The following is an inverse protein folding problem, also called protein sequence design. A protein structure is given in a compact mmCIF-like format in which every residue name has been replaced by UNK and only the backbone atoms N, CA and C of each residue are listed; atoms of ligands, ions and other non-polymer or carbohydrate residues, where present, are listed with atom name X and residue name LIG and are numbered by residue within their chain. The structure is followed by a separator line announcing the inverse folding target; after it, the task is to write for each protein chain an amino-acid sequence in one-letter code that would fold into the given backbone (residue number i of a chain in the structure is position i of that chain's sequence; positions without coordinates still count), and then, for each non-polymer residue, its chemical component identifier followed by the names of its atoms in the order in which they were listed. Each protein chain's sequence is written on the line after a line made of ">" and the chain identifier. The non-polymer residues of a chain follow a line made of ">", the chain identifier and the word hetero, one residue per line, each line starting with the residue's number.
data_IF_436447895363
#
_entry.id   IF_436447895363
#
_cell.length_a   1.000
_cell.length_b   1.000
_cell.length_c   1.000
_cell.angle_alpha   90.00
_cell.angle_beta   90.00
_cell.angle_gamma   90.00
#
_symmetry.space_group_name_H-M   'P 1'
#
loop_
_entity.id
_entity.type
_entity.pdbx_description
1 polymer ?
#
# COMPACT_ATOMS: atom_id res chain seq x y z
N UNK A 1 -19.00 -20.66 19.94
CA UNK A 1 -18.94 -19.53 19.49
C UNK A 1 -19.44 -18.28 19.91
N UNK A 2 -19.24 -17.12 20.47
CA UNK A 2 -19.98 -16.06 20.37
C UNK A 2 -20.82 -15.69 19.26
N UNK A 3 -22.07 -15.45 18.94
CA UNK A 3 -22.74 -15.35 17.96
C UNK A 3 -22.75 -13.50 17.52
N UNK A 4 -21.28 -12.85 18.17
CA UNK A 4 -21.69 -11.68 17.71
C UNK A 4 -19.86 -11.56 17.23
N UNK A 5 -19.60 -12.46 16.82
CA UNK A 5 -18.13 -11.67 16.06
C UNK A 5 -18.54 -11.64 14.85
N UNK A 6 -17.65 -10.22 14.15
CA UNK A 6 -17.63 -10.00 12.50
C UNK A 6 -16.52 -10.38 12.32
N UNK A 7 -16.55 -10.39 11.20
CA UNK A 7 -15.34 -10.58 9.86
C UNK A 7 -16.06 -10.44 8.33
N UNK A 8 -14.51 -9.82 7.77
CA UNK A 8 -14.97 -9.50 6.34
C UNK A 8 -13.62 -8.72 5.94
N UNK A 9 -14.20 -8.63 4.27
CA UNK A 9 -12.85 -7.86 3.43
C UNK A 9 -13.12 -6.45 3.46
N UNK A 10 -12.45 -5.69 3.63
CA UNK A 10 -12.30 -3.99 3.41
C UNK A 10 -11.46 -3.93 2.56
N UNK A 11 -11.87 -3.29 1.22
CA UNK A 11 -10.79 -2.64 -0.12
C UNK A 11 -10.62 -1.29 0.41
N UNK A 12 -9.67 -0.81 0.64
CA UNK A 12 -9.01 0.69 0.86
C UNK A 12 -8.79 1.20 -0.51
N UNK A 13 -9.41 2.26 -1.03
CA UNK A 13 -9.25 2.68 -2.03
C UNK A 13 -8.56 4.17 -2.30
N UNK A 14 -8.64 4.85 -3.24
CA UNK A 14 -8.43 5.86 -3.66
C UNK A 14 -7.27 6.40 -4.59
N UNK A 15 -7.02 7.73 -5.04
CA UNK A 15 -5.91 8.18 -5.64
C UNK A 15 -4.77 8.02 -5.12
N UNK A 16 -3.38 7.65 -5.69
CA UNK A 16 -2.38 7.75 -5.60
C UNK A 16 -2.28 8.93 -4.06
N UNK A 17 -1.21 8.66 -2.99
CA UNK A 17 -1.09 9.78 -2.58
C UNK A 17 -1.91 10.23 -1.67
N UNK A 18 -2.85 9.69 -1.49
CA UNK A 18 -4.25 10.09 -0.66
C UNK A 18 -4.15 9.55 0.88
N UNK A 19 -3.01 8.67 1.06
CA UNK A 19 -1.83 8.13 2.41
C UNK A 19 -2.78 6.80 2.81
N UNK A 20 -3.97 5.92 1.88
CA UNK A 20 -3.61 4.57 2.22
C UNK A 20 -3.22 3.67 3.20
N UNK A 21 -1.61 3.83 2.47
CA UNK A 21 -1.00 2.59 3.01
C UNK A 21 -0.36 2.80 4.58
N UNK A 22 -0.69 4.62 4.41
CA UNK A 22 -0.15 5.28 5.77
C UNK A 22 -1.71 4.82 6.90
N UNK A 23 -2.65 4.97 6.36
CA UNK A 23 -3.93 4.92 7.33
C UNK A 23 -3.70 3.61 7.52
N UNK A 24 -3.66 2.37 6.87
CA UNK A 24 -3.36 0.73 7.19
C UNK A 24 -2.35 0.46 8.09
N UNK A 25 -1.30 1.24 7.48
CA UNK A 25 -0.21 1.10 9.26
C UNK A 25 -0.74 1.51 9.65
N UNK A 26 -0.98 2.70 10.57
CA UNK A 26 -1.73 3.49 11.50
C UNK A 26 -2.54 2.39 12.43
N UNK A 27 -3.73 1.91 11.74
CA UNK A 27 -4.71 1.27 12.17
C UNK A 27 -4.46 -0.19 12.86
N UNK A 28 -2.97 -0.70 12.00
CA UNK A 28 -2.63 -2.19 12.11
C UNK A 28 -1.48 -2.05 13.68
N UNK A 29 -1.45 -0.63 13.56
CA UNK A 29 0.09 -0.59 14.50
C UNK A 29 1.30 -1.14 14.23
N UNK A 30 1.51 -1.37 12.78
CA UNK A 30 2.40 -2.10 12.62
C UNK A 30 2.76 -1.71 10.83
N UNK A 31 4.16 -1.63 10.38
CA UNK A 31 4.22 -1.13 9.39
C UNK A 31 4.53 -2.37 8.36
N UNK A 32 3.41 -2.39 7.70
CA UNK A 32 3.43 -3.81 6.63
C UNK A 32 3.00 -3.07 4.69
N UNK A 33 2.69 -2.21 4.86
CA UNK A 33 2.81 -1.43 3.34
C UNK A 33 3.68 -0.54 3.58
N UNK A 34 4.62 -0.04 2.12
CA UNK A 34 4.85 0.95 2.23
C UNK A 34 4.22 2.28 2.39
N UNK A 35 5.97 3.12 2.35
CA UNK A 35 5.07 4.86 2.57
C UNK A 35 5.74 5.70 1.45
N UNK A 36 5.09 5.96 0.59
CA UNK A 36 5.79 7.28 0.14
C UNK A 36 5.32 8.62 -0.62
N UNK A 37 5.59 9.83 -1.24
CA UNK A 37 4.51 10.92 -1.85
C UNK A 37 5.13 10.55 -3.26
N UNK A 38 5.89 9.63 -3.41
CA UNK A 38 5.48 9.65 -4.84
C UNK A 38 4.17 8.64 -5.19
N UNK A 39 3.74 8.81 -7.00
CA UNK A 39 2.73 7.77 -7.09
C UNK A 39 3.25 6.43 -7.64
N UNK A 40 2.34 5.53 -7.45
CA UNK A 40 2.59 4.26 -7.62
C UNK A 40 3.40 3.42 -6.28
N UNK A 41 3.41 4.18 -5.42
CA UNK A 41 3.89 3.53 -4.06
C UNK A 41 3.52 2.11 -4.09
N UNK A 42 2.26 1.92 -3.69
CA UNK A 42 1.50 0.52 -4.08
C UNK A 42 1.07 0.02 -5.33
N UNK A 43 1.80 -1.31 -5.93
CA UNK A 43 1.48 -2.02 -7.00
C UNK A 43 0.86 -3.33 -6.88
N UNK A 44 1.13 -3.64 -5.60
CA UNK A 44 0.34 -5.40 -5.63
C UNK A 44 -0.89 -4.72 -4.28
N UNK A 45 -1.94 -5.78 -4.40
CA UNK A 45 -3.34 -6.24 -2.96
C UNK A 45 -1.71 -6.00 -2.18
N UNK A 46 -2.44 -5.69 -1.22
CA UNK A 46 -1.67 -5.85 0.37
C UNK A 46 -2.63 -6.22 1.51
N UNK A 47 -2.47 -7.33 2.03
CA UNK A 47 -3.35 -7.34 2.69
C UNK A 47 -2.93 -7.90 4.03
N UNK A 48 -3.54 -7.03 4.76
CA UNK A 48 -3.52 -7.06 6.51
C UNK A 48 -4.58 -7.48 6.85
N UNK A 49 -4.57 -7.94 8.43
CA UNK A 49 -5.35 -8.58 9.18
C UNK A 49 -5.56 -8.09 10.32
N UNK A 50 -6.70 -7.28 10.80
CA UNK A 50 -6.61 -6.28 11.95
C UNK A 50 -7.51 -7.67 13.01
N UNK A 51 -7.15 -7.95 14.27
CA UNK A 51 -8.48 -8.96 15.19
C UNK A 51 -8.01 -8.24 16.59
N UNK A 52 -9.58 -8.43 16.58
CA UNK A 52 -9.83 -7.86 18.40
C UNK A 52 -11.05 -8.43 18.76
N UNK A 53 -11.57 -8.36 19.78
CA UNK A 53 -12.63 -8.98 20.48
C UNK A 53 -14.02 -9.04 19.89
N UNK A 54 -14.10 -8.24 19.24
CA UNK A 54 -15.81 -7.58 18.57
C UNK A 54 -15.85 -8.53 17.23
N UNK A 55 -14.56 -8.69 16.17
CA UNK A 55 -14.30 -9.15 14.88
C UNK A 55 -13.16 -9.45 14.29
N UNK A 56 -12.99 -9.38 13.34
CA UNK A 56 -11.52 -9.62 12.65
C UNK A 56 -11.92 -8.70 10.85
N UNK A 57 -11.18 -7.39 10.33
CA UNK A 57 -10.93 -6.99 9.47
C UNK A 57 -9.84 -7.68 8.76
N UNK A 58 -10.10 -8.13 7.02
CA UNK A 58 -9.18 -8.14 6.65
C UNK A 58 -9.35 -6.81 5.52
N UNK A 59 -7.85 -5.83 5.74
CA UNK A 59 -7.62 -4.94 4.85
C UNK A 59 -7.18 -5.57 3.68
N UNK A 60 -7.77 -5.06 2.42
CA UNK A 60 -7.37 -4.92 1.34
C UNK A 60 -6.57 -3.58 0.76
N UNK A 61 -5.49 -3.38 0.93
CA UNK A 61 -4.54 -1.93 0.39
C UNK A 61 -4.12 -2.08 -0.99
N UNK A 62 -5.30 -1.28 -2.17
CA UNK A 62 -5.02 -1.46 -3.93
C UNK A 62 -4.57 -0.50 -3.87
N UNK A 63 -3.74 -0.85 -5.12
CA UNK A 63 -2.93 0.40 -5.94
C UNK A 63 -3.54 1.41 -6.07
N UNK A 64 -3.48 3.19 -6.41
CA UNK A 64 -4.01 4.04 -6.42
C UNK A 64 -4.55 3.97 -7.99
N UNK A 65 -5.65 4.31 -7.95
CA UNK A 65 -6.87 4.30 -9.10
C UNK A 65 -6.54 5.66 -9.95
N UNK A 66 -5.85 4.79 -11.30
CA UNK A 66 -5.18 6.13 -12.31
C UNK A 66 -5.44 5.72 -13.68
N UNK A 67 -5.07 6.18 -14.71
CA UNK A 67 -5.00 5.99 -16.47
C UNK A 67 -3.89 4.95 -16.02
N UNK A 68 -3.86 4.59 -16.86
CA UNK A 68 -2.82 3.23 -17.20
C UNK A 68 -1.79 3.96 -18.51
N UNK A 69 -0.93 3.80 -18.06
CA UNK A 69 0.29 4.26 -19.41
C UNK A 69 0.80 3.35 -19.88
N UNK A 70 1.14 1.94 -19.29
CA UNK A 70 2.33 0.84 -19.88
C UNK A 70 1.43 -0.47 -19.32
N UNK A 71 1.58 -1.66 -19.21
CA UNK A 71 1.42 -3.07 -18.95
C UNK A 71 1.47 -3.20 -17.33
N UNK A 72 2.32 -2.70 -16.77
CA UNK A 72 2.36 -1.99 -15.30
C UNK A 72 1.36 -1.25 -14.40
N UNK A 73 0.72 -0.57 -15.09
CA UNK A 73 -0.03 0.44 -14.79
C UNK A 73 -1.71 -0.34 -14.80
N UNK A 74 -1.63 -1.20 -16.92
CA UNK A 74 -2.61 -1.69 -16.55
C UNK A 74 -3.31 -3.15 -15.67
N UNK A 75 -2.29 -3.62 -15.42
CA UNK A 75 -1.64 -4.41 -14.09
C UNK A 75 -2.45 -4.11 -13.03
N UNK A 76 -2.14 -2.71 -11.91
CA UNK A 76 -2.41 -2.21 -11.30
C UNK A 76 -4.08 -2.04 -11.17
N UNK A 77 -4.45 -1.31 -12.29
CA UNK A 77 -5.82 -1.09 -12.40
C UNK A 77 -6.45 -2.42 -12.56
N UNK A 78 -6.31 -3.23 -13.07
CA UNK A 78 -7.13 -4.67 -13.11
C UNK A 78 -7.09 -5.07 -11.66
N UNK A 79 -5.84 -5.02 -10.88
CA UNK A 79 -6.26 -5.15 -8.90
C UNK A 79 -6.94 -4.42 -8.13
N UNK A 80 -6.90 -3.26 -8.76
CA UNK A 80 -8.25 -2.25 -7.93
C UNK A 80 -9.51 -2.80 -8.41
N UNK A 81 -9.85 -2.96 -9.69
CA UNK A 81 -11.02 -3.16 -10.19
C UNK A 81 -11.28 -4.71 -9.32
N UNK A 82 -10.52 -5.85 -9.95
CA UNK A 82 -11.03 -6.50 -8.89
C UNK A 82 -11.54 -6.97 -7.66
N UNK A 83 -10.66 -6.19 -7.14
CA UNK A 83 -9.99 -6.25 -5.30
C UNK A 83 -11.83 -5.40 -5.19
N UNK A 84 -12.81 -4.60 -5.60
CA UNK A 84 -13.99 -4.13 -5.37
C UNK A 84 -15.35 -5.54 -6.09
N UNK A 85 -14.94 -6.35 -6.36
CA UNK A 85 -15.98 -7.19 -6.29
C UNK A 85 -15.82 -8.49 -5.66
N UNK A 86 -15.19 -8.50 -4.49
CA UNK A 86 -14.57 -9.63 -3.44
C UNK A 86 -14.73 -8.40 -1.65
N UNK A 87 -15.33 -7.84 -1.95
CA UNK A 87 -15.21 -7.08 -0.45
C UNK A 87 -16.79 -7.21 0.03
N UNK A 88 -16.55 -6.80 1.20
CA UNK A 88 -18.05 -6.75 2.24
C UNK A 88 -18.29 -5.30 2.72
N UNK A 89 -17.07 -4.20 2.71
CA UNK A 89 -17.20 -2.73 2.58
C UNK A 89 -15.81 -1.81 1.64
N UNK A 90 -15.92 -0.69 1.62
CA UNK A 90 -15.37 -0.39 0.84
C UNK A 90 -14.57 0.79 1.68
N UNK A 91 -13.97 1.03 2.19
CA UNK A 91 -13.05 2.49 2.41
C UNK A 91 -12.48 3.60 1.21
N UNK A 92 -13.16 4.32 1.09
CA UNK A 92 -12.76 5.63 -0.07
C UNK A 92 -12.02 6.21 1.04
N UNK A 93 -10.76 6.25 0.47
CA UNK A 93 -9.90 7.66 0.78
C UNK A 93 -9.59 8.83 0.15
N UNK A 94 -9.99 10.06 0.62
CA UNK A 94 -9.54 11.41 -0.33
C UNK A 94 -8.85 12.53 0.44
N UNK A 95 -8.72 13.11 -0.27
CA UNK A 95 -8.23 14.76 0.58
C UNK A 95 -9.01 15.62 0.79
N UNK A 96 -9.15 16.60 1.80
CA UNK A 96 -10.06 17.86 2.05
C UNK A 96 -9.59 18.44 0.50
N UNK A 97 -11.02 18.26 0.17
CA UNK A 97 -11.20 19.30 -1.46
C UNK A 97 -12.60 19.77 -1.08
N UNK A 98 -12.76 21.21 -2.35
CA UNK A 98 -14.20 21.45 -2.22
C UNK A 98 -13.93 21.73 -3.93
N UNK A 99 -13.35 20.94 -4.66
CA UNK A 99 -13.43 20.23 -5.85
C UNK A 99 -12.95 19.19 -5.65
N UNK A 100 -13.85 18.22 -7.11
CA UNK A 100 -13.91 16.81 -6.97
C UNK A 100 -13.22 16.71 -8.92
N UNK A 101 -12.34 16.35 -8.69
CA UNK A 101 -11.11 16.14 -9.84
C UNK A 101 -11.87 14.74 -10.97
N UNK A 102 -11.52 14.83 -12.02
CA UNK A 102 -11.93 13.65 -13.06
C UNK A 102 -11.21 12.41 -12.60
N UNK A 103 -10.55 12.55 -11.74
CA UNK A 103 -9.97 10.67 -11.06
C UNK A 103 -10.93 10.57 -10.06
N UNK A 104 -11.29 11.65 -9.02
CA UNK A 104 -12.27 11.25 -7.99
C UNK A 104 -14.18 10.96 -8.38
N UNK A 105 -14.43 11.43 -9.58
CA UNK A 105 -15.67 11.13 -10.42
C UNK A 105 -15.51 10.10 -10.66
N UNK A 106 -14.08 9.32 -11.39
CA UNK A 106 -14.46 8.21 -12.10
C UNK A 106 -14.48 7.16 -11.48
N UNK A 107 -13.70 7.35 -9.57
CA UNK A 107 -13.77 6.51 -8.84
C UNK A 107 -15.39 6.13 -8.10
N UNK A 108 -15.75 7.63 -8.31
CA UNK A 108 -17.60 7.29 -7.69
C UNK A 108 -18.26 6.57 -8.55
N UNK A 109 -18.50 7.28 -9.83
CA UNK A 109 -19.04 6.07 -10.70
C UNK A 109 -18.74 4.67 -10.76
N UNK A 110 -17.98 4.35 -10.27
CA UNK A 110 -17.44 3.10 -9.98
C UNK A 110 -17.79 2.29 -9.20
N UNK A 111 -17.92 2.99 -8.07
CA UNK A 111 -18.97 2.63 -6.41
C UNK A 111 -19.89 2.92 -6.19
N UNK A 112 -20.32 3.60 -7.04
CA UNK A 112 -22.01 3.51 -7.11
C UNK A 112 -22.90 1.98 -8.18
N UNK A 113 -21.89 1.47 -9.08
CA UNK A 113 -22.53 -0.11 -9.34
C UNK A 113 -21.78 -0.93 -8.33
N UNK A 114 -21.37 -1.01 -7.24
CA UNK A 114 -20.58 -1.60 -6.34
C UNK A 114 -21.72 -1.83 -5.22
N UNK A 115 -22.80 -2.95 -5.12
CA UNK A 115 -23.81 -2.95 -3.89
C UNK A 115 -22.98 -3.43 -2.56
N UNK A 116 -21.85 -2.59 -1.79
CA UNK A 116 -21.42 -2.70 -0.70
C UNK A 116 -21.64 -1.53 0.01
N UNK A 117 -21.53 -1.32 1.18
CA UNK A 117 -21.29 0.25 2.21
C UNK A 117 -20.14 0.81 1.72
N UNK A 118 -20.15 1.83 1.12
CA UNK A 118 -18.78 2.89 1.57
C UNK A 118 -18.50 3.91 2.11
N UNK A 119 -17.44 3.71 3.14
CA UNK A 119 -16.84 4.55 4.21
C UNK A 119 -16.28 5.87 3.33
N UNK A 120 -16.68 6.65 3.43
CA UNK A 120 -15.72 8.10 3.08
C UNK A 120 -14.54 8.75 4.12
N UNK A 121 -13.36 8.15 4.12
CA UNK A 121 -12.37 8.82 4.63
C UNK A 121 -11.98 9.85 4.14
N UNK A 122 -11.82 11.40 4.25
CA UNK A 122 -11.58 12.71 4.22
C UNK A 122 -10.15 12.34 5.30
N UNK A 123 -9.12 12.16 4.48
CA UNK A 123 -7.69 12.32 5.17
C UNK A 123 -7.02 13.39 5.17
N UNK A 124 -5.83 13.24 5.81
CA UNK A 124 -4.88 14.58 6.04
C UNK A 124 -5.88 16.01 6.18
N UNK A 125 -6.42 16.06 7.15
CA UNK A 125 -7.27 17.49 7.60
C UNK A 125 -6.38 18.49 8.58
N UNK A 126 -5.41 17.61 9.02
CA UNK A 126 -4.10 18.59 9.21
C UNK A 126 -3.25 19.41 8.66
N UNK A 127 -3.93 19.53 7.21
CA UNK A 127 -3.57 20.42 6.01
C UNK A 127 -4.47 21.58 5.27
N UNK A 128 -5.12 21.40 6.24
CA UNK A 128 -6.55 22.76 5.84
C UNK A 128 -6.83 23.01 7.12
N UNK A 129 -7.42 23.98 7.54
CA UNK A 129 -7.89 25.14 8.12
C UNK A 129 -9.37 23.78 8.76
N UNK A 130 -10.21 24.44 9.79
CA UNK A 130 -11.12 23.65 10.46
C UNK A 130 -12.69 24.16 9.84
N UNK A 131 -12.38 25.52 9.41
CA UNK A 131 -13.73 25.47 8.42
C UNK A 131 -13.80 25.51 7.14
N UNK A 132 -12.38 25.07 6.50
CA UNK A 132 -12.69 24.40 5.10
C UNK A 132 -13.30 23.05 5.23
N UNK A 133 -13.12 22.37 6.42
CA UNK A 133 -13.61 21.16 6.10
C UNK A 133 -15.16 20.82 5.83
N UNK A 134 -16.25 21.77 6.07
CA UNK A 134 -17.27 21.30 6.40
C UNK A 134 -18.22 21.43 4.75
N UNK A 135 -17.25 22.74 3.84
CA UNK A 135 -17.35 22.48 2.45
C UNK A 135 -16.74 21.09 1.96
N UNK A 136 -15.52 20.63 2.11
CA UNK A 136 -15.27 19.38 1.87
C UNK A 136 -16.30 18.06 1.66
N UNK A 137 -16.90 18.07 3.04
CA UNK A 137 -17.61 16.61 3.51
C UNK A 137 -18.75 17.34 2.23
N UNK A 138 -19.72 18.28 2.45
CA UNK A 138 -20.76 18.72 1.29
C UNK A 138 -20.36 18.66 0.09
N UNK A 139 -19.25 18.73 -0.53
CA UNK A 139 -18.66 18.83 -1.96
C UNK A 139 -18.80 17.22 -2.26
N UNK A 140 -18.15 16.07 -1.25
CA UNK A 140 -18.29 15.04 -1.43
C UNK A 140 -19.73 14.29 -1.30
N UNK A 141 -20.60 14.62 -0.33
CA UNK A 141 -21.82 14.13 -0.33
C UNK A 141 -22.62 14.18 -1.60
N UNK A 142 -22.28 15.06 -2.50
CA UNK A 142 -22.98 15.30 -3.86
C UNK A 142 -22.85 14.17 -4.51
N UNK A 143 -21.48 13.44 -4.97
CA UNK A 143 -21.73 12.67 -5.66
C UNK A 143 -21.57 11.02 -5.69
N UNK A 144 -21.85 10.52 -4.67
CA UNK A 144 -22.47 9.15 -4.01
C UNK A 144 -22.50 8.63 -2.89
N UNK A 145 -23.47 8.04 -2.43
CA UNK A 145 -24.44 7.68 -1.53
C UNK A 145 -23.06 7.32 -0.52
N UNK A 146 -22.71 7.36 0.77
CA UNK A 146 -22.06 7.19 1.70
C UNK A 146 -22.26 6.35 2.49
N UNK A 147 -22.10 5.02 3.77
CA UNK A 147 -22.66 4.50 4.97
C UNK A 147 -22.19 5.47 5.90
N UNK A 148 -20.73 5.84 5.91
CA UNK A 148 -20.55 7.05 6.65
C UNK A 148 -19.07 7.90 6.04
N UNK A 149 -18.87 9.33 6.64
CA UNK A 149 -18.03 10.00 6.03
C UNK A 149 -17.33 10.48 7.59
N UNK A 150 -15.82 10.32 7.51
CA UNK A 150 -14.82 10.13 8.99
C UNK A 150 -13.96 11.12 8.16
N UNK A 151 -13.36 12.52 9.16
CA UNK A 151 -12.57 13.43 8.47
C UNK A 151 -11.73 12.59 9.72
N UNK A 152 -10.33 12.71 9.18
CA UNK A 152 -9.22 11.83 9.82
C UNK A 152 -7.75 12.33 9.88
N UNK A 153 -7.21 12.64 10.28
CA UNK A 153 -5.08 12.34 9.96
C UNK A 153 -4.87 11.50 9.87
N UNK A 154 -4.41 10.16 8.64
CA UNK A 154 -3.71 9.48 9.73
C UNK A 154 -2.02 9.73 10.16
N UNK A 155 -1.47 10.31 9.57
CA UNK A 155 -0.39 10.74 10.35
C UNK A 155 -0.33 11.26 11.41
N UNK A 156 -1.52 12.19 11.73
CA UNK A 156 -1.49 12.32 13.32
C UNK A 156 -2.24 11.65 13.98
N UNK A 157 -2.88 10.30 14.12
CA UNK A 157 -3.67 9.74 15.02
C UNK A 157 -5.03 10.73 14.67
N UNK A 158 -5.18 11.28 14.16
CA UNK A 158 -6.47 12.18 14.70
C UNK A 158 -7.79 11.47 14.01
N UNK A 159 -8.94 11.74 15.04
CA UNK A 159 -10.34 10.72 14.61
C UNK A 159 -9.61 9.38 13.56
N UNK A 160 -8.73 8.45 13.78
CA UNK A 160 -8.71 7.36 13.59
C UNK A 160 -9.33 6.19 14.21
N UNK A 161 -9.48 6.53 15.65
CA UNK A 161 -9.95 5.41 16.52
C UNK A 161 -11.61 5.12 16.31
N UNK A 162 -12.30 6.17 15.08
CA UNK A 162 -13.59 6.03 15.18
C UNK A 162 -13.49 4.74 13.86
N UNK A 163 -12.67 4.77 13.11
CA UNK A 163 -12.54 4.26 11.90
C UNK A 163 -12.92 2.60 11.89
N UNK A 164 -12.24 1.78 13.00
CA UNK A 164 -12.23 0.55 12.92
C UNK A 164 -13.80 0.16 13.84
N UNK A 165 -14.45 1.10 14.73
CA UNK A 165 -15.87 0.62 14.80
C UNK A 165 -17.02 0.87 13.79
N UNK A 166 -16.45 1.84 13.08
CA UNK A 166 -17.40 2.18 12.07
C UNK A 166 -17.29 1.06 10.75
N UNK A 167 -16.49 0.46 9.99
CA UNK A 167 -16.11 -0.68 9.54
C UNK A 167 -16.94 -1.77 10.32
N UNK A 168 -17.02 -2.05 11.49
CA UNK A 168 -17.59 -3.66 12.12
C UNK A 168 -19.34 -3.11 12.04
N UNK A 169 -19.57 -2.10 11.96
CA UNK A 169 -20.99 -1.96 11.56
C UNK A 169 -21.31 -2.34 10.72
N UNK A 170 -20.59 -3.02 9.35
CA UNK A 170 -20.99 -2.86 7.91
C UNK A 170 -20.98 -4.31 7.97
N UNK A 171 -19.93 -5.03 8.46
CA UNK A 171 -19.38 -6.49 8.52
C UNK A 171 -20.05 -7.14 8.79
N UNK A 172 -20.25 -8.56 8.30
CA UNK A 172 -21.53 -9.62 8.72
C UNK A 172 -20.61 -10.54 9.60
N UNK A 173 -21.97 -11.07 10.26
CA UNK A 173 -21.54 -12.18 11.16
C UNK A 173 -20.42 -13.38 10.61
N UNK A 174 -19.65 -13.62 10.60
CA UNK A 174 -19.07 -15.06 10.51
C UNK A 174 -17.80 -14.98 11.70
N UNK A 175 -16.98 -15.98 10.98
CA UNK A 175 -15.49 -17.10 12.07
C UNK A 175 -14.56 -15.96 11.53
N UNK A 176 -13.63 -15.85 12.06
CA UNK A 176 -12.21 -15.89 11.95
C UNK A 176 -11.65 -16.26 10.39
N UNK A 177 -11.14 -15.34 9.96
CA UNK A 177 -10.32 -15.88 8.00
C UNK A 177 -9.04 -16.52 8.63
N UNK A 178 -7.78 -16.03 9.67
CA UNK A 178 -6.96 -15.72 9.73
C UNK A 178 -6.76 -16.56 11.56
N UNK A 179 -5.76 -16.69 12.11
CA UNK A 179 -5.58 -17.20 13.36
C UNK A 179 -5.39 -15.59 13.98
N UNK A 180 -5.10 -15.40 15.16
CA UNK A 180 -5.35 -14.01 16.02
C UNK A 180 -4.24 -13.10 15.95
N UNK A 181 -2.72 -14.31 15.79
CA UNK A 181 -1.97 -13.36 15.48
C UNK A 181 -1.47 -13.06 14.15
N UNK A 182 -1.99 -13.40 13.17
CA UNK A 182 -1.90 -13.06 11.56
C UNK A 182 -1.75 -11.72 11.47
N UNK A 183 -1.31 -10.88 11.01
CA UNK A 183 -1.24 -9.62 10.65
C UNK A 183 -1.42 -9.15 9.24
N UNK A 184 -0.45 -10.29 8.40
CA UNK A 184 -0.44 -10.46 6.67
C UNK A 184 0.19 -11.51 6.71
N UNK A 185 -0.54 -11.64 5.71
CA UNK A 185 -0.35 -13.30 4.49
C UNK A 185 1.01 -13.35 3.61
N UNK A 186 1.75 -11.59 3.53
CA UNK A 186 2.69 -11.45 2.65
C UNK A 186 3.83 -12.05 3.32
N UNK A 187 4.64 -13.01 1.97
CA UNK A 187 5.67 -12.98 2.17
C UNK A 187 6.68 -12.53 2.67
N UNK A 188 7.60 -12.84 4.12
CA UNK A 188 8.53 -12.26 4.22
C UNK A 188 9.71 -11.40 2.92
N UNK A 189 10.06 -11.98 2.05
CA UNK A 189 10.80 -11.86 1.32
C UNK A 189 10.15 -10.55 0.05
N UNK A 190 8.90 -10.84 -0.05
CA UNK A 190 7.89 -9.70 -0.42
C UNK A 190 7.76 -8.66 0.34
N UNK A 191 7.88 -8.16 1.68
CA UNK A 191 8.02 -6.99 2.31
C UNK A 191 9.65 -6.53 2.02
N UNK A 192 10.38 -7.52 2.63
CA UNK A 192 11.55 -7.52 2.33
C UNK A 192 11.96 -6.30 1.10
N UNK A 193 12.00 -6.79 -0.32
CA UNK A 193 11.62 -6.26 -1.62
C UNK A 193 10.97 -4.86 -1.49
N UNK A 194 9.98 -4.64 -1.04
CA UNK A 194 9.36 -3.74 -1.04
C UNK A 194 9.64 -2.34 0.26
N UNK A 195 10.41 -3.24 1.27
CA UNK A 195 11.33 -1.88 1.95
C UNK A 195 12.43 -1.10 0.95
N UNK A 196 13.17 -1.89 0.79
CA UNK A 196 14.30 -1.95 -0.25
C UNK A 196 13.78 -0.59 -1.26
N UNK A 197 12.40 -1.13 -2.02
CA UNK A 197 11.94 0.01 -3.11
C UNK A 197 11.43 1.01 -2.31
N UNK A 198 11.03 1.39 -1.23
CA UNK A 198 10.36 2.55 -0.53
C UNK A 198 12.11 3.22 0.02
N UNK A 199 12.94 2.81 -0.12
CA UNK A 199 14.05 3.18 0.45
C UNK A 199 14.94 4.18 -0.75
N UNK A 200 14.56 3.31 -1.69
CA UNK A 200 14.96 4.05 -3.29
C UNK A 200 13.78 5.07 -3.94
N UNK A 201 12.61 5.06 -3.61
CA UNK A 201 11.71 6.11 -3.80
C UNK A 201 12.02 7.29 -3.26
N UNK A 202 12.26 6.72 -1.77
CA UNK A 202 12.77 8.65 -0.62
C UNK A 202 14.03 8.67 -1.29
N UNK A 203 14.92 8.10 -2.19
CA UNK A 203 16.39 8.70 -2.44
C UNK A 203 15.86 9.44 -3.95
N UNK A 204 15.22 8.75 -4.94
CA UNK A 204 15.86 9.29 -5.81
C UNK A 204 14.26 10.32 -6.63
N UNK A 205 14.03 10.75 -7.16
CA UNK A 205 13.65 11.79 -8.31
C UNK A 205 13.16 11.71 -9.29
N UNK A 206 12.50 13.19 -9.92
CA UNK A 206 12.03 12.62 -11.62
C UNK A 206 11.26 11.26 -11.66
N UNK A 207 11.54 10.95 -12.93
CA UNK A 207 11.34 9.94 -13.35
C UNK A 207 11.64 8.45 -13.06
N UNK A 208 12.72 8.11 -12.22
CA UNK A 208 13.66 7.53 -11.87
C UNK A 208 12.61 6.50 -10.83
N UNK A 209 12.20 6.50 -9.64
CA UNK A 209 11.26 6.15 -8.97
C UNK A 209 10.29 5.08 -9.60
N UNK A 210 9.64 5.96 -10.49
CA UNK A 210 8.93 4.92 -11.19
C UNK A 210 9.07 3.65 -11.97
N UNK A 211 9.99 3.86 -12.82
CA UNK A 211 10.96 2.74 -12.91
C UNK A 211 11.58 1.78 -12.74
N UNK A 212 11.44 1.41 -11.44
CA UNK A 212 12.33 0.74 -10.51
C UNK A 212 11.53 -0.36 -10.16
N UNK A 213 12.61 -1.66 -9.99
CA UNK A 213 11.42 -2.63 -9.25
C UNK A 213 12.53 -3.34 -8.45
N UNK A 214 12.43 -4.51 -7.60
CA UNK A 214 13.50 -4.53 -6.44
C UNK A 214 13.06 -6.20 -6.59
N UNK A 215 14.14 -7.56 -7.01
CA UNK A 215 14.45 -8.28 -6.67
C UNK A 215 15.07 -8.81 -5.95
N UNK A 216 14.57 -9.95 -4.67
CA UNK A 216 14.98 -10.36 -3.16
C UNK A 216 15.67 -12.17 -4.39
N UNK A 217 17.26 -11.90 -4.42
CA UNK A 217 17.82 -12.67 -5.11
C UNK A 217 18.15 -13.53 -3.78
N UNK A 218 18.38 -13.55 -3.09
CA UNK A 218 18.92 -14.45 -1.72
C UNK A 218 18.15 -14.31 -0.64
N UNK A 219 17.63 -14.87 0.24
CA UNK A 219 17.01 -14.36 1.66
C UNK A 219 17.59 -15.73 2.25
N UNK A 220 18.05 -15.77 3.03
CA UNK A 220 18.58 -17.03 4.27
C UNK A 220 19.28 -16.78 5.83
N UNK A 221 18.68 -17.19 6.92
CA UNK A 221 19.60 -17.20 7.37
C UNK A 221 20.70 -17.96 7.96
N UNK A 222 21.98 -16.86 8.81
CA UNK A 222 23.53 -17.82 7.94
C UNK A 222 23.62 -18.69 9.41
N UNK A 223 24.34 -19.61 8.35
CA UNK A 223 24.58 -20.72 9.38
C UNK A 223 25.72 -20.33 10.49
N UNK A 224 25.40 -21.08 11.56
CA UNK A 224 26.23 -21.00 12.86
C UNK A 224 26.23 -19.61 13.64
N UNK A 225 25.46 -18.56 13.36
CA UNK A 225 24.89 -17.34 13.66
C UNK A 225 23.55 -17.12 13.85
N UNK A 226 23.24 -17.34 14.89
CA UNK A 226 21.42 -17.59 15.19
C UNK A 226 20.73 -16.61 14.78
N UNK A 227 21.24 -15.49 14.72
CA UNK A 227 20.51 -14.02 15.00
C UNK A 227 21.07 -12.32 13.68
N UNK A 228 21.37 -13.29 12.38
CA UNK A 228 21.97 -12.88 11.52
C UNK A 228 20.94 -13.68 9.94
N UNK A 229 20.38 -12.52 9.23
CA UNK A 229 19.99 -13.07 7.65
C UNK A 229 20.87 -12.04 6.74
N UNK A 230 21.59 -12.92 5.60
CA UNK A 230 21.77 -12.75 4.51
C UNK A 230 21.04 -12.16 3.62
N UNK A 231 21.14 -11.08 3.12
CA UNK A 231 20.01 -10.50 2.05
C UNK A 231 20.59 -10.14 0.79
N UNK A 232 20.90 -10.67 -0.28
CA UNK A 232 20.92 -10.08 -1.40
C UNK A 232 19.90 -9.96 -2.44
N UNK A 233 19.54 -8.78 -3.22
CA UNK A 233 18.90 -8.00 -3.61
C UNK A 233 19.38 -6.98 -4.56
N UNK A 234 18.41 -7.04 -6.05
CA UNK A 234 18.95 -6.24 -7.15
C UNK A 234 17.98 -5.05 -7.41
N UNK A 235 18.30 -4.20 -7.54
CA UNK A 235 17.26 -2.84 -8.22
C UNK A 235 17.42 -3.08 -9.12
N UNK A 236 16.06 -3.27 -10.10
CA UNK A 236 15.61 -3.21 -11.75
C UNK A 236 15.68 -1.59 -11.91
N UNK A 237 16.33 -0.96 -12.95
CA UNK A 237 16.05 0.22 -13.75
C UNK A 237 15.78 0.35 -15.47
N UNK A 238 15.30 0.91 -15.73
CA UNK A 238 15.50 0.76 -17.62
C UNK A 238 15.93 1.38 -18.20
N UNK A 239 17.20 2.24 -17.46
CA UNK A 239 18.31 3.10 -18.53
C UNK A 239 19.52 2.73 -17.81
N UNK A 240 20.78 2.79 -18.87
CA UNK A 240 21.79 2.79 -17.86
C UNK A 240 22.18 4.15 -17.18
N UNK A 241 21.86 5.94 -17.47
CA UNK A 241 21.11 7.11 -17.22
C UNK A 241 20.85 6.96 -15.82
N UNK A 242 19.59 6.01 -15.62
CA UNK A 242 19.29 5.54 -13.98
C UNK A 242 20.26 4.81 -13.31
N UNK A 243 20.70 3.76 -14.02
CA UNK A 243 21.61 3.02 -13.08
C UNK A 243 22.74 3.80 -12.41
N UNK A 244 23.27 4.33 -13.30
CA UNK A 244 23.95 5.67 -12.52
C UNK A 244 24.16 6.55 -11.82
N UNK A 245 22.49 7.32 -11.45
CA UNK A 245 21.96 7.90 -10.65
C UNK A 245 21.42 6.57 -9.50
N UNK A 246 21.04 5.79 -9.51
CA UNK A 246 20.65 5.02 -8.33
C UNK A 246 22.34 4.31 -7.90
N UNK A 247 23.45 4.00 -8.67
CA UNK A 247 24.60 3.89 -7.44
C UNK A 247 25.07 4.99 -7.31
N UNK A 248 25.11 6.62 -7.72
CA UNK A 248 25.35 7.38 -7.22
C UNK A 248 27.04 7.85 -7.17
N UNK A 249 27.68 8.44 -6.83
CA UNK A 249 29.16 9.45 -7.09
C UNK A 249 29.47 7.92 -6.11
N UNK A 250 30.69 7.40 -6.70
CA UNK A 250 31.71 6.37 -5.60
C UNK A 250 30.62 5.32 -4.70
N UNK A 251 29.71 5.01 -5.34
CA UNK A 251 28.44 4.36 -4.81
C UNK A 251 27.59 4.76 -3.93
N UNK A 252 27.54 6.31 -3.48
CA UNK A 252 27.10 6.83 -2.25
C UNK A 252 25.67 6.56 -1.75
N UNK A 253 24.83 6.91 -2.96
CA UNK A 253 23.47 6.38 -3.29
C UNK A 253 22.77 5.44 -3.11
N UNK A 254 23.45 4.26 -3.74
CA UNK A 254 22.92 3.19 -3.46
C UNK A 254 22.93 2.54 -2.09
N UNK A 255 24.35 3.17 -1.09
CA UNK A 255 24.92 2.88 -0.02
C UNK A 255 24.09 3.62 0.80
N UNK A 256 23.21 4.78 0.52
CA UNK A 256 22.14 5.51 1.50
C UNK A 256 21.20 4.31 1.45
N UNK A 257 20.37 4.26 0.36
CA UNK A 257 19.54 2.97 -0.27
C UNK A 257 19.72 2.20 0.75
N UNK A 258 20.95 1.26 0.50
CA UNK A 258 20.82 -0.13 1.75
C UNK A 258 20.87 0.17 3.08
N UNK A 259 21.33 1.31 3.49
CA UNK A 259 21.68 1.39 4.90
C UNK A 259 20.23 1.90 5.57
N UNK A 260 19.64 2.68 4.71
CA UNK A 260 18.00 3.03 5.27
C UNK A 260 17.15 1.92 5.39
N UNK A 261 17.24 0.85 4.05
CA UNK A 261 16.94 -0.46 4.02
C UNK A 261 16.86 -1.19 5.33
N UNK A 262 18.44 -1.43 5.54
CA UNK A 262 18.50 -2.42 6.43
C UNK A 262 18.43 -2.08 7.69
N UNK A 263 18.17 -0.25 8.51
CA UNK A 263 17.45 -0.73 9.45
C UNK A 263 16.59 -0.84 9.55
N UNK A 264 15.47 -0.56 8.68
CA UNK A 264 14.06 -1.10 8.59
C UNK A 264 13.64 -2.54 8.61
N UNK A 265 14.46 -3.39 7.96
CA UNK A 265 14.76 -4.67 7.70
C UNK A 265 15.00 -5.40 9.23
N UNK A 266 16.19 -4.87 9.63
CA UNK A 266 16.17 -5.38 11.43
C UNK A 266 15.36 -5.27 12.28
N UNK A 267 14.67 -4.25 12.01
CA UNK A 267 13.07 -4.63 13.01
C UNK A 267 12.17 -4.82 12.56
N UNK A 268 12.10 -5.26 11.03
CA UNK A 268 10.54 -6.39 10.86
C UNK A 268 11.13 -7.58 11.07
N UNK A 269 12.79 -8.09 10.63
CA UNK A 269 13.13 -9.60 11.08
C UNK A 269 13.47 -9.56 12.26
N UNK A 270 13.51 -8.43 13.42
CA UNK A 270 14.05 -8.70 14.90
C UNK A 270 15.85 -9.41 14.48
N UNK A 271 16.25 -9.13 13.61
CA UNK A 271 17.49 -9.86 13.59
C UNK A 271 18.56 -8.59 12.91
N UNK A 272 19.99 -9.05 12.98
CA UNK A 272 21.12 -8.20 12.27
C UNK A 272 20.66 -9.19 10.52
N UNK A 273 21.05 -7.71 9.94
CA UNK A 273 20.63 -8.00 8.41
C UNK A 273 22.25 -7.28 7.56
N UNK A 274 22.70 -8.73 7.21
CA UNK A 274 23.97 -8.40 5.93
C UNK A 274 22.86 -8.35 4.28
N UNK A 275 23.02 -6.80 3.85
CA UNK A 275 22.24 -6.44 3.14
C UNK A 275 23.23 -6.01 2.22
N UNK A 276 23.40 -6.49 0.98
CA UNK A 276 24.09 -6.57 -0.44
C UNK A 276 22.90 -6.04 -1.79
N UNK A 277 23.26 -4.80 -2.30
CA UNK A 277 22.49 -4.47 -2.89
C UNK A 277 23.29 -4.27 -4.56
N UNK A 278 22.53 -4.94 -5.71
CA UNK A 278 22.59 -4.52 -7.41
C UNK A 278 22.23 -3.93 -7.54
N UNK A 279 22.42 -3.22 -8.93
CA UNK A 279 21.61 -2.24 -9.75
C UNK A 279 21.90 -2.98 -11.29
N UNK A 280 20.50 -3.79 -12.01
CA UNK A 280 20.29 -4.24 -12.97
C UNK A 280 19.75 -3.27 -13.95
N UNK A 281 19.76 -3.09 -15.17
CA UNK A 281 19.03 -2.61 -16.21
C UNK A 281 18.47 -3.58 -17.11
N UNK A 282 16.93 -3.45 -16.95
CA UNK A 282 16.35 -4.26 -17.64
C UNK A 282 15.18 -3.48 -18.73
N UNK A 283 15.86 -3.37 -20.16
CA UNK A 283 14.66 -2.14 -20.54
C UNK A 283 13.74 -2.96 -20.91
N UNK A 284 12.43 -1.56 -21.09
CA UNK A 284 11.52 -1.93 -21.08
C UNK A 284 10.11 -2.91 -20.03
N UNK A 285 11.06 -3.22 -18.92
CA UNK A 285 10.43 -3.88 -18.37
C UNK A 285 8.66 -4.08 -17.86
N UNK A 286 8.30 -3.08 -18.02
CA UNK A 286 6.93 -2.34 -17.55
C UNK A 286 5.95 -2.73 -18.57
N UNK A 287 6.74 -2.85 -19.77
CA UNK A 287 6.06 -3.56 -20.98
C UNK A 287 6.13 -4.66 -20.99
N UNK A 288 6.35 -5.63 -20.58
CA UNK A 288 6.63 -6.99 -20.50
C UNK A 288 5.97 -7.70 -19.72
N UNK A 289 5.04 -8.57 -19.84
CA UNK A 289 4.13 -9.45 -19.12
C UNK A 289 5.05 -10.94 -18.48
N UNK A 290 5.83 -11.14 -18.71
CA UNK A 290 7.01 -11.67 -18.67
C UNK A 290 7.83 -11.16 -17.47
N UNK A 291 8.28 -10.12 -17.82
CA UNK A 291 9.63 -9.10 -16.83
C UNK A 291 8.23 -8.78 -15.08
N UNK A 292 7.25 -8.17 -15.59
CA UNK A 292 6.26 -8.06 -15.03
C UNK A 292 5.92 -9.49 -13.69
N UNK A 293 5.71 -10.05 -14.40
CA UNK A 293 5.40 -11.56 -13.36
C UNK A 293 6.58 -11.89 -12.93
N UNK A 294 7.92 -11.85 -13.24
CA UNK A 294 9.26 -12.41 -12.34
C UNK A 294 9.56 -11.27 -11.73
N UNK A 295 9.04 -10.06 -11.32
CA UNK A 295 9.27 -9.24 -10.58
C UNK A 295 7.96 -8.74 -9.21
N UNK A 296 6.94 -10.08 -9.45
CA UNK A 296 5.93 -10.32 -8.51
C UNK A 296 4.94 -9.50 -8.55
N UNK A 297 4.51 -9.22 -10.05
CA UNK A 297 3.54 -8.61 -10.27
C UNK A 297 2.69 -9.40 -10.99
N UNK A 298 2.38 -10.44 -10.33
CA UNK A 298 1.17 -11.54 -11.29
C UNK A 298 -0.06 -11.89 -11.56
N UNK A 299 -0.47 -11.65 -12.71
CA UNK A 299 -1.83 -11.34 -13.04
C UNK A 299 -2.67 -12.99 -12.65
N UNK A 300 -1.81 -14.03 -12.03
CA UNK A 300 -2.72 -15.05 -11.26
C UNK A 300 -2.93 -15.03 -9.76
N UNK A 301 -2.62 -13.62 -9.42
CA UNK A 301 -2.53 -13.80 -8.10
C UNK A 301 -3.71 -12.73 -8.13
N UNK A 302 -4.16 -12.27 -9.48
CA UNK A 302 -5.79 -11.19 -9.40
C UNK A 302 -6.67 -12.11 -9.29
#
# INVERSE_FOLDING_TARGET
>A
MDNNFRSGFVAIIGRPNVGKSTLMNHLIGQKIAITSNKPQTTRNKIQTVYTCDEGQIVFLDTPGIHKAKNKLGEYMVQVAERTLKEVDAIMWLVEPSTFVGAGERHIAEQLQKVGVPVILIINKIDTVKKEELLPAIDTYRKICDFAEIIPCSALRGKNTQDIIPSIFKYLPYGPMFYDEDTVTDQPQRQIAAEIIREKALHALDEEIPHGIAVAIDRMKKRPGRSNIIDIDATIICERNSHKGIIIGKQGAMLKKIGSNARYELERMLEAKVNLKLWVKVTKNWRDSDFLIQNFGYDKKEL
#
